data_IF_232664949613
#
_entry.id   IF_232664949613
#
_cell.length_a   1.000
_cell.length_b   1.000
_cell.length_c   1.000
_cell.angle_alpha   90.00
_cell.angle_beta   90.00
_cell.angle_gamma   90.00
#
_symmetry.space_group_name_H-M   'P 1'
#
loop_
_entity.id
_entity.type
_entity.pdbx_description
1 polymer ?
#
# COMPACT_ATOMS: atom_id res chain seq x y z
N UNK A 1 9.71 15.64 -5.34
CA UNK A 1 9.33 14.25 -5.91
C UNK A 1 9.27 13.60 -4.56
N UNK A 2 8.13 12.43 -4.32
CA UNK A 2 8.36 11.88 -3.16
C UNK A 2 8.88 10.43 -3.88
N UNK A 3 9.24 10.06 -2.28
CA UNK A 3 9.85 8.35 -2.01
C UNK A 3 8.57 7.12 -1.43
N UNK A 4 7.86 6.63 -2.54
CA UNK A 4 6.86 5.56 -1.67
C UNK A 4 7.58 4.49 -1.71
N UNK A 5 7.65 3.84 -0.49
CA UNK A 5 7.73 2.45 -0.79
C UNK A 5 6.46 1.26 -0.41
N UNK A 6 6.16 0.40 -1.28
CA UNK A 6 5.54 -0.44 -1.25
C UNK A 6 5.79 -1.73 -0.66
N UNK A 7 5.54 -2.08 0.75
CA UNK A 7 6.07 -3.38 1.61
C UNK A 7 5.34 -4.30 1.29
N UNK A 8 5.61 -5.77 1.61
CA UNK A 8 5.31 -6.77 1.56
C UNK A 8 5.71 -7.41 2.73
N UNK A 9 4.96 -8.16 3.75
CA UNK A 9 5.21 -9.26 4.75
C UNK A 9 4.78 -10.59 4.20
N UNK A 10 5.54 -11.29 3.53
CA UNK A 10 5.26 -12.45 3.05
C UNK A 10 4.82 -13.88 3.80
N UNK A 11 4.10 -14.89 3.74
CA UNK A 11 4.25 -16.08 4.96
C UNK A 11 5.02 -16.91 4.24
N UNK A 12 6.51 -16.95 3.03
CA UNK A 12 7.22 -17.59 2.85
C UNK A 12 8.15 -16.61 1.80
N UNK A 13 9.46 -17.61 1.70
CA UNK A 13 10.22 -16.93 1.09
C UNK A 13 10.10 -16.88 -0.40
N UNK A 14 9.15 -17.42 -0.62
CA UNK A 14 9.10 -17.66 -2.08
C UNK A 14 7.57 -16.31 -2.38
N UNK A 15 7.95 -14.95 -3.44
CA UNK A 15 7.03 -14.65 -4.21
C UNK A 15 6.74 -13.31 -4.09
N UNK A 16 7.59 -12.93 -4.83
CA UNK A 16 6.96 -11.41 -5.19
C UNK A 16 5.23 -11.56 -5.08
N UNK A 17 4.95 -9.93 -4.13
CA UNK A 17 3.62 -9.90 -4.06
C UNK A 17 2.68 -9.33 -5.71
N UNK A 18 1.95 -9.93 -6.10
CA UNK A 18 1.54 -10.04 -7.49
C UNK A 18 1.09 -8.51 -7.31
N UNK A 19 -0.04 -7.61 -6.10
CA UNK A 19 -0.24 -6.84 -6.34
C UNK A 19 0.62 -5.48 -6.30
N UNK A 20 1.56 -5.85 -5.15
CA UNK A 20 3.00 -4.82 -5.19
C UNK A 20 3.55 -4.41 -6.78
N UNK A 21 3.54 -5.93 -7.29
CA UNK A 21 4.77 -5.85 -8.54
C UNK A 21 3.50 -5.14 -9.57
N UNK A 22 1.95 -5.10 -9.68
CA UNK A 22 1.24 -4.75 -10.55
C UNK A 22 1.05 -2.90 -10.20
N UNK A 23 1.24 -2.82 -8.91
CA UNK A 23 1.13 -1.39 -8.79
C UNK A 23 2.58 -0.56 -9.03
N UNK A 24 3.44 -1.39 -8.65
CA UNK A 24 4.78 -0.31 -9.06
C UNK A 24 5.07 -0.20 -10.97
N UNK A 25 4.54 -1.78 -11.55
CA UNK A 25 4.19 -1.55 -12.99
C UNK A 25 3.61 -0.53 -13.31
N UNK A 26 2.07 -0.10 -12.89
CA UNK A 26 1.34 0.70 -12.84
C UNK A 26 1.98 2.34 -12.98
N UNK A 27 2.99 2.58 -11.50
CA UNK A 27 3.25 4.05 -11.55
C UNK A 27 4.25 3.90 -12.57
N UNK A 28 5.16 3.29 -13.13
CA UNK A 28 6.46 3.42 -13.47
C UNK A 28 5.91 4.20 -15.19
N UNK A 29 4.93 4.42 -15.55
CA UNK A 29 4.28 5.54 -16.43
C UNK A 29 4.72 6.30 -16.34
N UNK A 30 4.51 7.04 -15.21
CA UNK A 30 3.71 7.95 -14.68
C UNK A 30 5.31 9.34 -13.77
N UNK A 31 6.31 8.54 -13.82
CA UNK A 31 7.82 8.50 -13.27
C UNK A 31 7.85 10.21 -12.41
N UNK A 32 6.59 10.58 -11.38
CA UNK A 32 6.56 11.87 -10.92
C UNK A 32 6.89 11.74 -9.91
N UNK A 33 7.49 10.48 -8.95
CA UNK A 33 7.48 9.64 -7.94
C UNK A 33 8.64 8.64 -7.76
N UNK A 34 9.12 7.81 -7.09
CA UNK A 34 10.13 7.41 -6.55
C UNK A 34 9.35 5.86 -5.38
N UNK A 35 8.74 5.06 -6.82
CA UNK A 35 8.43 3.85 -6.12
C UNK A 35 9.27 2.85 -6.36
N UNK A 36 9.63 1.98 -4.75
CA UNK A 36 10.61 1.29 -5.08
C UNK A 36 9.04 0.10 -3.98
N UNK A 37 9.51 -1.44 -4.67
CA UNK A 37 9.04 -2.46 -4.17
C UNK A 37 10.01 -3.17 -2.80
N UNK A 38 9.51 -3.54 -1.55
CA UNK A 38 10.42 -4.01 -0.55
C UNK A 38 9.52 -5.04 -0.14
N UNK A 39 10.38 -6.47 0.28
CA UNK A 39 9.87 -7.56 0.23
C UNK A 39 10.65 -8.38 1.46
N UNK A 40 9.17 -8.54 2.92
CA UNK A 40 9.95 -9.32 3.78
C UNK A 40 9.19 -10.60 4.08
N UNK A 41 9.48 -10.95 4.60
CA UNK A 41 8.61 -12.32 5.71
C UNK A 41 8.17 -12.23 7.18
N UNK A 42 7.33 -13.06 7.47
CA UNK A 42 6.62 -12.88 8.60
C UNK A 42 7.69 -13.66 9.79
N UNK A 43 8.76 -14.28 8.97
CA UNK A 43 9.96 -15.18 10.11
C UNK A 43 10.56 -13.63 10.17
N UNK A 44 11.29 -12.75 9.58
CA UNK A 44 12.46 -12.03 9.80
C UNK A 44 11.76 -11.01 11.02
N UNK A 45 13.11 -10.47 11.79
CA UNK A 45 12.61 -9.75 13.08
C UNK A 45 11.81 -8.35 12.89
N UNK A 46 11.39 -7.70 13.66
CA UNK A 46 10.90 -6.47 13.53
C UNK A 46 11.86 -5.52 13.25
N UNK A 47 12.84 -5.55 14.20
CA UNK A 47 14.15 -4.52 14.12
C UNK A 47 14.65 -4.18 13.19
N UNK A 48 15.14 -5.80 12.67
CA UNK A 48 15.05 -5.52 11.24
C UNK A 48 14.92 -5.33 9.65
N UNK A 49 13.36 -5.24 9.68
CA UNK A 49 12.39 -4.75 9.19
C UNK A 49 12.24 -3.18 9.07
N UNK A 50 12.10 -2.91 10.35
CA UNK A 50 12.56 -1.59 11.06
C UNK A 50 13.57 -0.51 10.25
N UNK A 51 14.46 -1.14 10.38
CA UNK A 51 15.98 -0.74 10.03
C UNK A 51 15.88 -0.78 8.73
N UNK A 52 15.83 -1.68 7.80
CA UNK A 52 15.75 -1.71 6.18
C UNK A 52 14.72 -0.36 5.52
N UNK A 53 13.30 -0.60 6.53
CA UNK A 53 12.82 0.79 5.68
C UNK A 53 13.16 2.00 6.12
N UNK A 54 13.92 2.05 7.37
CA UNK A 54 14.64 3.40 8.15
C UNK A 54 15.79 3.96 6.82
N UNK A 55 16.13 2.81 6.46
CA UNK A 55 17.66 3.31 5.74
C UNK A 55 17.14 4.44 4.67
N UNK A 56 16.10 3.22 3.87
CA UNK A 56 15.27 3.87 2.60
C UNK A 56 15.00 5.31 2.73
N UNK A 57 14.21 6.26 4.22
CA UNK A 57 13.73 7.47 4.08
C UNK A 57 13.07 7.69 3.71
N UNK A 58 11.56 6.60 3.30
CA UNK A 58 10.65 7.07 2.80
C UNK A 58 9.58 8.04 2.78
N UNK A 59 9.24 9.10 2.29
CA UNK A 59 7.87 9.76 2.70
C UNK A 59 6.82 9.10 3.08
N UNK A 60 6.64 7.67 1.91
CA UNK A 60 5.03 7.13 2.49
C UNK A 60 5.44 5.54 2.52
N UNK A 61 5.45 4.65 2.76
CA UNK A 61 5.30 3.24 3.26
C UNK A 61 3.79 2.57 2.51
N UNK A 62 3.42 1.95 2.18
CA UNK A 62 2.18 1.07 1.87
C UNK A 62 2.57 -0.14 2.43
N UNK A 63 1.68 -0.66 2.95
CA UNK A 63 2.32 -1.97 3.19
C UNK A 63 0.46 -3.43 2.89
N UNK A 64 0.81 -4.12 2.28
CA UNK A 64 -0.28 -5.05 1.79
C UNK A 64 -0.39 -6.05 3.37
N UNK A 65 -1.75 -5.84 3.33
CA UNK A 65 -2.36 -6.92 4.74
C UNK A 65 -3.10 -7.71 4.37
N UNK A 66 -2.82 -8.63 5.14
CA UNK A 66 -3.53 -9.93 4.48
C UNK A 66 -3.54 -10.57 6.18
N UNK A 67 -4.27 -11.86 6.84
CA UNK A 67 -4.45 -12.44 8.15
C UNK A 67 -3.43 -12.99 8.45
N UNK A 68 -2.12 -13.23 7.74
CA UNK A 68 -0.90 -13.84 8.22
C UNK A 68 -0.09 -12.68 8.37
N UNK A 69 -0.28 -11.92 8.65
CA UNK A 69 0.96 -10.51 9.00
C UNK A 69 0.04 -9.24 9.10
N UNK A 70 -1.20 -9.25 9.43
CA UNK A 70 -2.02 -8.29 10.22
C UNK A 70 -1.40 -7.76 11.98
N UNK A 71 -1.09 -8.77 12.44
CA UNK A 71 -0.82 -8.86 14.04
C UNK A 71 0.91 -8.01 13.94
N UNK A 72 1.68 -8.82 12.66
CA UNK A 72 2.67 -8.18 12.58
C UNK A 72 3.27 -6.37 12.69
N UNK A 73 2.11 -6.52 11.18
CA UNK A 73 2.16 -4.75 10.64
C UNK A 73 1.48 -3.97 12.29
N UNK A 74 0.50 -4.42 13.27
CA UNK A 74 -0.39 -3.66 14.37
C UNK A 74 1.42 -3.30 14.80
N UNK A 75 1.96 -4.03 15.02
CA UNK A 75 3.82 -3.73 15.87
C UNK A 75 4.67 -3.18 15.63
N UNK A 76 4.29 -3.49 13.73
CA UNK A 76 5.56 -2.59 13.14
C UNK A 76 5.10 -1.28 13.05
N UNK A 77 4.13 -0.51 12.69
CA UNK A 77 4.11 0.31 12.35
C UNK A 77 4.11 1.51 13.48
N UNK A 78 4.10 1.25 14.91
CA UNK A 78 4.27 2.23 15.89
C UNK A 78 5.74 2.25 16.20
N UNK A 79 6.68 1.27 15.87
CA UNK A 79 8.00 1.46 15.96
C UNK A 79 8.79 2.41 14.48
N UNK A 80 7.92 2.35 13.32
CA UNK A 80 8.43 3.01 12.21
C UNK A 80 7.61 4.16 12.54
N UNK A 81 6.61 4.63 13.20
CA UNK A 81 6.44 5.83 13.66
C UNK A 81 7.51 6.99 14.39
N UNK A 82 7.91 5.83 15.68
CA UNK A 82 8.68 6.48 16.59
C UNK A 82 10.11 6.65 15.38
N UNK A 83 10.50 5.99 14.85
CA UNK A 83 11.87 6.40 14.31
C UNK A 83 12.06 7.39 12.82
N UNK A 84 10.22 7.49 12.16
CA UNK A 84 10.03 8.11 11.38
C UNK A 84 8.38 9.02 11.76
N UNK A 85 9.05 9.81 12.48
CA UNK A 85 7.30 10.51 12.36
C UNK A 85 6.66 11.43 11.51
N UNK A 86 7.67 11.77 10.64
CA UNK A 86 6.75 11.95 9.44
C UNK A 86 6.85 11.37 8.46
N UNK A 87 7.06 9.94 8.20
CA UNK A 87 6.80 9.11 7.59
C UNK A 87 5.49 9.32 7.46
N UNK A 88 4.60 9.15 6.48
CA UNK A 88 3.15 8.28 6.34
C UNK A 88 3.19 6.79 5.83
N UNK A 89 1.85 5.96 6.64
CA UNK A 89 1.42 4.42 6.44
C UNK A 89 0.32 4.65 6.27
N UNK A 90 0.39 3.66 5.04
CA UNK A 90 -0.81 3.49 4.34
C UNK A 90 -0.92 1.81 4.04
N UNK A 91 -1.98 1.52 4.61
CA UNK A 91 -2.58 0.35 4.40
C UNK A 91 -3.46 -0.44 2.84
N UNK A 92 -3.09 -1.75 2.13
CA UNK A 92 -3.90 -1.93 1.31
C UNK A 92 -4.09 -3.27 1.50
N UNK A 93 -5.37 -4.05 1.28
CA UNK A 93 -5.66 -5.54 0.88
C UNK A 93 -6.40 -6.36 1.52
N UNK A 94 -7.26 -7.04 1.52
CA UNK A 94 -8.58 -7.53 2.29
C UNK A 94 -8.86 -7.58 4.08
N UNK A 95 -7.04 -7.60 4.21
CA UNK A 95 -7.97 -7.75 5.72
C UNK A 95 -8.37 -6.30 6.65
N UNK A 96 -8.50 -5.07 5.88
CA UNK A 96 -8.03 -3.86 6.33
C UNK A 96 -9.60 -3.36 5.63
N UNK A 97 -9.83 -3.68 4.39
CA UNK A 97 -10.81 -3.07 3.50
C UNK A 97 -11.70 -3.14 4.40
N UNK A 98 -12.94 -3.62 5.38
CA UNK A 98 -14.09 -4.06 5.71
C UNK A 98 -14.52 -3.11 6.57
N UNK A 99 -13.38 -3.20 7.81
CA UNK A 99 -13.68 -2.66 8.47
C UNK A 99 -12.51 -1.43 9.04
N UNK A 100 -12.04 -0.60 7.73
CA UNK A 100 -11.41 0.56 7.94
C UNK A 100 -11.18 1.46 8.99
N UNK A 101 -12.38 2.29 9.21
CA UNK A 101 -12.64 3.05 9.90
C UNK A 101 -12.02 2.65 11.45
N UNK A 102 -12.99 1.69 11.99
CA UNK A 102 -12.11 0.88 12.98
C UNK A 102 -10.80 0.30 13.12
N UNK A 103 -10.51 -0.18 11.91
CA UNK A 103 -9.00 -0.33 12.39
C UNK A 103 -7.96 1.05 12.46
N UNK A 104 -8.11 1.91 11.67
CA UNK A 104 -7.16 3.35 12.03
C UNK A 104 -7.62 3.62 12.95
N UNK A 105 -8.66 3.55 14.01
CA UNK A 105 -9.00 4.00 15.49
C UNK A 105 -8.40 3.23 16.46
N UNK A 106 -8.19 1.63 16.10
CA UNK A 106 -7.26 1.20 16.90
C UNK A 106 -5.70 1.50 16.22
N UNK A 107 -5.42 1.62 15.50
CA UNK A 107 -4.19 1.41 15.39
C UNK A 107 -3.97 3.27 14.69
N UNK A 108 -2.93 3.64 15.63
CA UNK A 108 -2.88 5.31 15.22
C UNK A 108 -1.68 5.77 14.35
N UNK A 109 -1.09 4.64 14.47
CA UNK A 109 0.12 5.17 13.92
C UNK A 109 0.08 4.81 12.17
N UNK A 110 -1.44 4.05 11.64
CA UNK A 110 -1.48 3.90 10.70
C UNK A 110 -2.75 5.37 10.24
N UNK A 111 -2.45 5.94 9.28
CA UNK A 111 -2.43 7.44 8.21
C UNK A 111 -3.84 6.99 7.22
N UNK A 112 -3.63 6.04 6.09
CA UNK A 112 -4.63 5.33 5.92
C UNK A 112 -5.13 4.55 4.90
N UNK A 113 -5.85 3.72 4.75
CA UNK A 113 -6.42 2.37 4.32
C UNK A 113 -7.20 2.43 2.53
N UNK A 114 -6.40 2.20 1.73
CA UNK A 114 -7.26 1.77 0.62
C UNK A 114 -7.95 0.80 0.80
N UNK A 115 -9.33 0.87 0.45
CA UNK A 115 -10.53 -0.07 0.34
C UNK A 115 -10.34 -0.87 -1.36
N UNK A 116 -10.33 -2.00 -0.89
CA UNK A 116 -11.47 -2.58 -2.30
C UNK A 116 -9.15 -2.89 -3.17
N UNK A 117 -10.13 -2.71 -4.40
CA UNK A 117 -9.06 -3.09 -5.39
C UNK A 117 -7.90 -1.62 -5.83
N UNK A 118 -6.63 -1.75 -4.87
CA UNK A 118 -5.87 -0.45 -4.83
C UNK A 118 -4.67 0.43 -5.52
N UNK A 119 -5.49 -0.35 -6.96
CA UNK A 119 -4.68 0.36 -8.12
C UNK A 119 -4.73 1.87 -8.27
N UNK A 120 -6.22 1.52 -8.63
CA UNK A 120 -6.96 3.27 -9.13
C UNK A 120 -6.62 4.01 -7.65
N UNK A 121 -6.93 3.96 -6.70
CA UNK A 121 -6.78 4.41 -5.65
C UNK A 121 -5.48 4.92 -5.73
N UNK A 122 -4.56 4.01 -5.76
CA UNK A 122 -2.92 4.23 -5.15
C UNK A 122 -2.72 5.88 -6.40
N UNK A 123 -2.83 5.19 -7.54
CA UNK A 123 -2.72 6.32 -8.40
C UNK A 123 -3.06 7.66 -8.36
N UNK A 124 -4.32 8.02 -7.58
CA UNK A 124 -4.86 8.98 -7.37
C UNK A 124 -4.31 10.03 -6.10
N UNK A 125 -3.56 8.70 -5.28
CA UNK A 125 -2.76 8.74 -3.87
C UNK A 125 -1.82 9.74 -4.48
N UNK A 126 -0.80 9.32 -5.71
CA UNK A 126 0.32 9.50 -6.15
C UNK A 126 0.02 10.90 -6.42
N UNK A 127 -1.18 11.21 -7.18
CA UNK A 127 -1.71 12.53 -7.74
C UNK A 127 -1.88 13.51 -6.63
N UNK A 128 -2.29 13.21 -5.30
CA UNK A 128 -2.71 14.08 -4.55
C UNK A 128 -1.28 14.45 -3.93
N UNK A 129 0.11 13.48 -3.76
CA UNK A 129 1.55 13.96 -3.47
C UNK A 129 1.86 15.10 -4.21
N UNK A 130 1.67 15.31 -5.67
CA UNK A 130 1.77 16.45 -6.33
C UNK A 130 1.06 17.72 -6.21
N UNK A 131 0.42 17.49 -5.64
CA UNK A 131 -0.66 19.11 -5.05
C UNK A 131 0.00 19.50 -3.80
N UNK A 132 0.46 18.53 -2.97
CA UNK A 132 0.60 19.06 -1.69
C UNK A 132 -0.67 19.58 -0.47
N UNK A 133 -1.98 19.28 -1.32
CA UNK A 133 -2.96 20.11 -0.47
C UNK A 133 -3.55 18.91 0.18
N UNK A 134 -3.52 19.25 1.49
CA UNK A 134 -4.51 18.18 2.19
C UNK A 134 -5.59 17.78 1.63
N UNK A 135 -6.76 18.67 1.72
CA UNK A 135 -7.74 19.05 1.26
C UNK A 135 -8.32 17.57 -0.19
N UNK A 136 -7.13 17.43 -0.88
CA UNK A 136 -7.43 16.21 -2.64
C UNK A 136 -7.72 15.22 -1.60
N UNK A 137 -7.56 14.77 -0.39
CA UNK A 137 -7.42 13.40 0.13
C UNK A 137 -9.03 13.07 -0.27
N UNK A 138 -9.85 14.03 0.28
CA UNK A 138 -11.13 13.89 0.27
C UNK A 138 -11.78 13.43 -1.02
N UNK A 139 -11.26 13.82 -1.90
CA UNK A 139 -11.54 13.55 -3.48
C UNK A 139 -11.16 12.12 -4.15
N UNK A 140 -10.49 11.32 -3.57
CA UNK A 140 -10.05 9.58 -3.68
C UNK A 140 -10.94 9.46 -3.21
N UNK A 141 -11.64 8.45 -4.31
CA UNK A 141 -12.88 7.14 -3.96
C UNK A 141 -11.84 6.30 -3.59
N UNK A 142 -12.83 5.52 -2.31
CA UNK A 142 -12.51 3.94 -1.87
C UNK A 142 -11.08 4.26 -0.91
N UNK A 143 -11.17 5.04 -0.38
CA UNK A 143 -10.13 5.80 0.88
C UNK A 143 -10.82 5.96 2.39
N UNK A 144 -10.16 5.56 3.32
CA UNK A 144 -10.36 5.88 4.38
C UNK A 144 -9.03 6.84 5.22
N UNK A 145 -9.16 7.50 5.60
CA UNK A 145 -8.06 8.58 6.02
C UNK A 145 -8.00 9.35 7.40
N UNK A 146 -7.10 9.59 8.25
CA UNK A 146 -6.63 10.66 9.21
C UNK A 146 -6.78 11.61 9.24
N UNK A 147 -7.34 12.73 9.80
CA UNK A 147 -6.70 14.24 9.22
C UNK A 147 -7.03 14.72 11.28
N UNK A 148 -6.07 14.95 11.55
CA UNK A 148 -6.03 14.95 12.88
C UNK A 148 -6.41 13.87 13.60
N UNK A 149 -7.11 13.99 14.58
CA UNK A 149 -7.85 13.29 15.29
C UNK A 149 -9.12 12.62 14.53
N UNK A 150 -9.84 12.99 13.65
CA UNK A 150 -10.55 12.60 12.93
C UNK A 150 -10.38 11.33 11.84
N UNK A 151 -11.03 10.86 11.53
CA UNK A 151 -11.16 9.85 10.21
C UNK A 151 -12.61 9.72 9.60
N UNK A 152 -11.99 9.81 8.35
CA UNK A 152 -12.79 10.31 7.18
C UNK A 152 -12.66 8.62 6.64
N UNK A 153 -14.18 8.58 5.44
CA UNK A 153 -14.33 7.78 4.98
C UNK A 153 -14.71 8.27 3.46
N UNK A 154 -14.10 7.95 2.47
CA UNK A 154 -15.01 8.41 0.89
C UNK A 154 -15.61 7.54 0.49
N UNK A 155 -16.78 7.63 -0.75
CA UNK A 155 -17.34 6.78 -1.40
C UNK A 155 -16.74 6.01 -2.10
N UNK A 156 -17.09 4.59 -2.09
CA UNK A 156 -16.73 3.38 -3.09
C UNK A 156 -16.49 3.78 -4.40
N UNK A 157 -15.79 3.51 -4.76
CA UNK A 157 -14.98 3.35 -6.22
C UNK A 157 -16.28 2.61 -7.10
N UNK A 158 -16.82 3.19 -8.34
CA UNK A 158 -17.82 2.39 -9.07
C UNK A 158 -16.90 1.69 -9.83
N UNK A 159 -17.30 0.40 -10.09
CA UNK A 159 -17.02 -1.11 -10.78
C UNK A 159 -16.24 -0.54 -12.01
N UNK A 160 -17.25 0.31 -12.77
CA UNK A 160 -16.55 0.45 -14.14
C UNK A 160 -15.83 1.11 -13.83
N UNK A 161 -14.76 1.99 -13.34
CA UNK A 161 -13.73 2.69 -13.13
C UNK A 161 -12.52 1.36 -13.17
N UNK A 162 -12.71 0.47 -12.86
CA UNK A 162 -12.08 -0.66 -12.41
C UNK A 162 -11.75 -1.67 -14.02
N UNK A 163 -12.32 -1.02 -15.00
CA UNK A 163 -12.65 -2.24 -15.83
C UNK A 163 -11.36 -1.20 -17.05
N UNK A 164 -10.83 0.39 -16.55
CA UNK A 164 -10.47 0.86 -17.22
C UNK A 164 -8.76 0.52 -16.90
N UNK A 165 -8.51 -0.40 -16.33
CA UNK A 165 -7.13 -0.54 -15.24
C UNK A 165 -6.77 -1.45 -16.54
N UNK A 166 -5.41 -1.12 -16.90
CA UNK A 166 -4.53 -2.28 -17.43
C UNK A 166 -4.21 -3.51 -16.79
N UNK A 167 -4.96 -4.45 -17.26
CA UNK A 167 -4.22 -5.63 -16.31
C UNK A 167 -2.91 -6.82 -16.98
N UNK A 168 -2.01 -6.88 -16.13
CA UNK A 168 -0.60 -7.37 -16.49
C UNK A 168 -0.46 -8.90 -16.55
N UNK A 169 -1.54 -9.18 -16.11
CA UNK A 169 -2.26 -11.08 -15.76
C UNK A 169 -1.78 -11.41 -17.67
N UNK A 170 -1.97 -10.92 -18.29
CA UNK A 170 -2.33 -11.55 -19.84
C UNK A 170 -0.65 -11.94 -20.40
N UNK A 171 0.09 -11.11 -19.86
CA UNK A 171 1.77 -11.58 -20.00
C UNK A 171 2.52 -12.59 -19.58
N UNK A 172 2.03 -13.14 -18.04
CA UNK A 172 2.18 -13.77 -17.13
C UNK A 172 1.39 -15.18 -18.05
N UNK A 173 0.57 -15.31 -18.14
CA UNK A 173 -0.53 -16.52 -18.44
C UNK A 173 0.22 -17.28 -20.28
N UNK A 174 0.84 -16.32 -20.42
CA UNK A 174 1.15 -17.05 -21.71
C UNK A 174 2.62 -17.71 -22.15
N UNK A 175 3.36 -17.57 -21.04
CA UNK A 175 4.81 -18.69 -20.73
C UNK A 175 4.40 -19.59 -20.38
N UNK A 176 3.40 -20.07 -19.45
CA UNK A 176 2.64 -20.96 -18.65
C UNK A 176 2.52 -22.43 -19.71
N UNK A 177 2.14 -22.03 -21.02
CA UNK A 177 1.73 -22.79 -21.61
C UNK A 177 3.04 -23.72 -22.96
N UNK A 178 3.74 -23.62 -23.15
CA UNK A 178 4.68 -24.06 -23.95
C UNK A 178 5.88 -25.12 -23.15
N UNK A 179 5.05 -25.70 -22.09
CA UNK A 179 5.85 -26.60 -21.48
C UNK A 179 5.57 -28.00 -21.31
N UNK A 180 4.20 -28.30 -21.98
CA UNK A 180 3.61 -29.44 -22.30
C UNK A 180 3.79 -29.99 -23.22
N UNK A 181 4.61 -30.51 -24.56
CA UNK A 181 4.75 -31.06 -25.11
C UNK A 181 5.42 -32.64 -25.00
#
# INVERSE_FOLDING_TARGET
MKKVILAALNAKYIHSNLALRYLSRFQNNNQKHHVETMEFTINQRLDFIAEELFRKQPDVVLFSCYIWNVEMLRQLCPILKKIMPDCVIGFGGPEVSYESETFLRENPAVDFVMRGEGELVFTKYLEHLDTGNPATLGEIESLTYRHGEEIFSTPQMHPMDLALLPFPYEEDFSDGNHQQS
#
